data_IF_097604675138
#
_entry.id   IF_097604675138
#
_cell.length_a   1.000
_cell.length_b   1.000
_cell.length_c   1.000
_cell.angle_alpha   90.00
_cell.angle_beta   90.00
_cell.angle_gamma   90.00
#
_symmetry.space_group_name_H-M   'P 1'
#
loop_
_entity.id
_entity.type
_entity.pdbx_description
1 polymer ?
#
# COMPACT_ATOMS: atom_id res chain seq x y z
N UNK A 1 1.24 23.46 18.76
CA UNK A 1 0.97 23.06 17.60
C UNK A 1 -0.82 22.68 16.69
N UNK A 2 -1.27 23.30 16.55
CA UNK A 2 -2.79 23.05 16.09
C UNK A 2 -2.58 21.96 14.87
N UNK A 3 -3.60 22.09 14.14
CA UNK A 3 -3.54 20.86 12.88
C UNK A 3 -3.15 21.63 11.61
N UNK A 4 -3.68 22.75 11.45
CA UNK A 4 -2.70 23.84 10.10
C UNK A 4 -1.27 23.93 10.40
N UNK A 5 -0.96 24.54 11.25
CA UNK A 5 0.44 24.32 11.80
C UNK A 5 1.12 22.86 11.63
N UNK A 6 0.76 21.74 12.07
CA UNK A 6 1.21 20.61 11.78
C UNK A 6 1.50 20.53 10.31
N UNK A 7 0.28 20.66 9.33
CA UNK A 7 0.39 20.48 7.89
C UNK A 7 1.92 21.45 7.38
N UNK A 8 2.02 22.79 7.82
CA UNK A 8 2.78 23.66 7.51
C UNK A 8 4.11 22.99 7.88
N UNK A 9 4.35 22.13 8.84
CA UNK A 9 5.62 21.55 9.49
C UNK A 9 6.23 20.31 8.67
N UNK A 10 5.25 19.57 8.17
CA UNK A 10 5.39 18.53 7.43
C UNK A 10 5.58 19.14 6.07
N UNK A 11 4.33 20.06 5.07
CA UNK A 11 4.79 20.53 3.66
C UNK A 11 5.76 21.16 3.89
N UNK A 12 6.43 22.22 4.87
CA UNK A 12 7.29 23.13 4.61
C UNK A 12 8.85 22.35 4.38
N UNK A 13 8.97 21.10 4.22
CA UNK A 13 10.02 20.33 3.80
C UNK A 13 9.59 19.79 2.22
N UNK A 14 9.13 19.85 1.71
CA UNK A 14 8.08 19.14 0.51
C UNK A 14 9.31 19.20 -0.61
N UNK A 15 10.24 20.70 -0.39
CA UNK A 15 10.61 20.98 -1.28
C UNK A 15 12.24 20.03 -1.65
N UNK A 16 12.72 19.23 -0.40
CA UNK A 16 13.93 18.14 -0.41
C UNK A 16 13.49 16.77 -1.82
N UNK A 17 12.38 16.80 -1.59
CA UNK A 17 12.03 15.95 -2.73
C UNK A 17 12.23 15.12 -1.76
N UNK A 18 12.66 13.61 -2.74
CA UNK A 18 12.87 11.90 -2.38
C UNK A 18 14.68 12.03 -2.28
N UNK A 19 14.79 11.74 -1.15
CA UNK A 19 15.79 11.10 -0.63
C UNK A 19 16.41 10.09 0.04
N UNK A 20 17.10 8.86 -0.95
CA UNK A 20 17.26 7.98 -0.31
C UNK A 20 18.21 7.93 0.74
N UNK A 21 17.81 7.26 1.79
CA UNK A 21 18.57 6.66 2.71
C UNK A 21 18.28 6.52 3.79
N UNK A 22 18.55 5.45 4.93
CA UNK A 22 18.07 5.62 6.51
C UNK A 22 17.98 6.29 7.50
N UNK A 23 19.50 6.84 7.22
CA UNK A 23 19.71 7.97 8.67
C UNK A 23 19.31 8.66 8.64
N UNK A 24 18.78 9.23 8.43
CA UNK A 24 17.64 10.94 8.81
C UNK A 24 16.40 10.19 9.66
N UNK A 25 15.61 8.91 8.71
CA UNK A 25 14.76 8.55 9.89
C UNK A 25 15.42 7.91 10.99
N UNK A 26 16.07 7.63 10.76
CA UNK A 26 16.64 6.29 12.05
C UNK A 26 16.89 7.29 13.05
N UNK A 27 17.53 8.18 13.04
CA UNK A 27 17.83 9.25 14.02
C UNK A 27 16.64 10.16 14.61
N UNK A 28 15.85 10.25 13.80
CA UNK A 28 14.12 10.66 14.26
C UNK A 28 13.90 10.10 15.17
N UNK A 29 13.66 8.31 14.91
CA UNK A 29 13.05 7.56 15.33
C UNK A 29 13.65 7.14 16.92
N UNK A 30 15.32 7.54 17.04
CA UNK A 30 16.06 7.30 18.07
C UNK A 30 15.17 8.44 19.47
N UNK A 31 15.58 9.24 18.68
CA UNK A 31 15.13 10.73 19.43
C UNK A 31 13.72 10.69 19.99
N UNK A 32 12.86 10.41 19.37
CA UNK A 32 11.18 9.76 19.82
C UNK A 32 11.31 8.94 20.35
N UNK A 33 12.48 7.99 21.15
CA UNK A 33 12.59 7.09 22.26
C UNK A 33 11.96 5.59 21.59
N UNK A 34 12.52 5.43 20.12
CA UNK A 34 12.42 4.32 19.22
C UNK A 34 11.22 4.01 19.21
N UNK A 35 9.90 4.52 18.66
CA UNK A 35 8.49 3.74 19.02
C UNK A 35 8.36 2.33 17.95
N UNK A 36 9.34 2.35 16.86
CA UNK A 36 9.74 1.50 15.92
C UNK A 36 9.63 -0.12 16.77
N UNK A 37 10.23 0.23 18.15
CA UNK A 37 10.36 -1.34 18.54
C UNK A 37 9.25 -1.80 19.50
N UNK A 38 8.27 -0.67 19.93
CA UNK A 38 6.99 -1.09 20.75
C UNK A 38 5.93 -1.48 19.93
N UNK A 39 5.84 -1.93 18.51
CA UNK A 39 4.83 -2.28 17.52
C UNK A 39 5.37 -3.75 16.48
N UNK A 40 4.91 -4.44 16.55
CA UNK A 40 4.94 -5.61 15.49
C UNK A 40 4.75 -4.63 14.00
N UNK A 41 5.04 -5.41 13.26
CA UNK A 41 4.74 -5.04 11.75
C UNK A 41 4.47 -6.05 10.65
N UNK A 42 3.67 -6.02 9.59
CA UNK A 42 3.30 -6.46 8.21
C UNK A 42 4.18 -5.43 7.06
N UNK A 43 4.96 -5.68 6.38
CA UNK A 43 5.63 -4.86 5.33
C UNK A 43 5.43 -4.66 4.01
N UNK A 44 4.75 -4.17 3.56
CA UNK A 44 4.21 -4.27 2.54
C UNK A 44 4.70 -3.25 0.99
N UNK A 45 5.81 -4.11 -0.05
CA UNK A 45 6.41 -3.39 -0.73
C UNK A 45 5.63 -4.09 -2.36
N UNK A 46 5.94 -3.31 -3.66
CA UNK A 46 5.52 -3.74 -4.86
C UNK A 46 5.18 -2.53 -5.68
N UNK A 47 5.20 -2.48 -7.17
CA UNK A 47 4.54 -1.25 -7.82
C UNK A 47 3.68 -1.45 -7.67
N UNK A 48 2.34 -2.48 -7.99
CA UNK A 48 1.19 -2.19 -7.88
C UNK A 48 0.59 -3.64 -6.54
N UNK A 49 -0.54 -2.95 -6.14
CA UNK A 49 -1.45 -4.04 -5.79
C UNK A 49 -1.16 -3.82 -4.19
N UNK A 50 -0.24 -2.79 -3.55
CA UNK A 50 0.20 -2.34 -2.12
C UNK A 50 -0.72 -2.03 -1.07
N UNK A 51 -1.54 -1.07 -1.53
CA UNK A 51 -2.53 -0.65 -0.97
C UNK A 51 -3.71 -1.41 -0.47
N UNK A 52 -4.08 -2.26 -1.65
CA UNK A 52 -5.09 -2.79 -1.44
C UNK A 52 -4.72 -4.12 -0.81
N UNK A 53 -3.45 -5.08 -0.86
CA UNK A 53 -3.25 -5.71 0.39
C UNK A 53 -2.87 -5.53 1.63
N UNK A 54 -2.50 -4.22 1.53
CA UNK A 54 -2.07 -3.64 3.24
C UNK A 54 -3.77 -3.45 3.63
N UNK A 55 -4.52 -3.02 2.88
CA UNK A 55 -6.27 -2.56 3.49
C UNK A 55 -6.89 -4.29 3.49
N UNK A 56 -6.95 -4.89 3.00
CA UNK A 56 -7.53 -6.41 2.63
C UNK A 56 -6.39 -7.07 4.52
N UNK A 57 -5.12 -6.93 4.58
CA UNK A 57 -4.42 -7.38 5.90
C UNK A 57 -4.92 -7.01 6.91
N UNK A 58 -4.86 -5.30 6.70
CA UNK A 58 -5.28 -4.76 8.15
C UNK A 58 -6.78 -4.67 8.38
N UNK A 59 -7.35 -5.42 7.39
CA UNK A 59 -9.04 -5.82 7.82
C UNK A 59 -9.40 -6.75 8.40
N UNK A 60 -8.30 -8.10 7.80
CA UNK A 60 -8.40 -9.33 8.40
C UNK A 60 -7.88 -9.88 10.17
N UNK A 61 -6.66 -8.47 10.34
CA UNK A 61 -6.26 -8.36 11.52
C UNK A 61 -6.86 -8.06 12.30
N UNK A 62 -7.46 -6.67 12.05
CA UNK A 62 -8.91 -5.89 13.24
C UNK A 62 -9.97 -7.09 13.02
N UNK A 63 -10.26 -8.30 12.35
CA UNK A 63 -11.22 -8.45 12.43
C UNK A 63 -10.55 -9.91 13.08
N UNK A 64 -9.59 -10.33 13.77
CA UNK A 64 -9.20 -11.47 14.50
C UNK A 64 -8.71 -10.60 15.78
N UNK A 65 -9.38 -9.54 16.20
CA UNK A 65 -9.14 -8.88 17.39
C UNK A 65 -7.85 -7.99 17.52
N UNK A 66 -7.13 -7.87 16.94
CA UNK A 66 -5.62 -7.06 17.10
C UNK A 66 -5.68 -5.39 17.02
N UNK A 67 -5.69 -4.51 17.64
CA UNK A 67 -5.49 -3.48 17.37
C UNK A 67 -4.59 -2.92 16.36
N UNK A 68 -4.97 -2.93 15.14
CA UNK A 68 -4.21 -2.85 13.76
C UNK A 68 -4.03 -1.04 13.26
N UNK A 69 -2.75 -0.40 13.13
CA UNK A 69 -2.09 0.33 12.52
C UNK A 69 -2.07 0.09 10.97
N UNK A 70 -2.39 0.88 10.15
CA UNK A 70 -2.12 1.30 8.77
C UNK A 70 -1.20 2.09 8.46
N UNK A 71 -0.32 2.44 7.53
CA UNK A 71 0.84 3.43 7.24
C UNK A 71 0.28 3.27 5.18
N UNK A 72 0.10 4.20 4.76
CA UNK A 72 -0.21 4.32 3.43
C UNK A 72 0.45 6.01 2.84
N UNK A 73 0.62 5.84 1.73
CA UNK A 73 0.99 6.11 0.98
C UNK A 73 0.93 6.38 -0.87
N UNK A 74 0.26 7.61 -1.21
CA UNK A 74 -0.24 9.12 -1.26
C UNK A 74 -1.63 8.84 -0.33
N UNK A 75 -1.94 9.80 0.40
CA UNK A 75 -3.31 9.66 0.43
C UNK A 75 -4.20 10.25 -0.40
N UNK A 76 -5.54 10.45 -0.30
CA UNK A 76 -6.36 10.86 -1.62
C UNK A 76 -7.06 12.11 -1.42
N UNK A 77 -7.31 12.57 0.11
CA UNK A 77 -7.83 13.78 0.03
C UNK A 77 -6.96 14.55 1.20
N UNK A 78 -6.85 13.93 2.54
CA UNK A 78 -5.98 14.68 3.19
C UNK A 78 -4.71 13.67 3.80
N UNK A 79 -4.04 14.99 4.67
CA UNK A 79 -3.00 13.86 5.13
C UNK A 79 -3.33 12.67 6.58
N UNK A 80 -4.23 13.04 7.02
CA UNK A 80 -4.53 11.64 8.36
C UNK A 80 -4.36 10.64 7.52
N UNK A 81 -5.36 10.43 6.14
CA UNK A 81 -5.44 9.22 5.40
C UNK A 81 -4.19 8.52 5.41
N UNK A 82 -2.87 9.40 6.02
CA UNK A 82 -1.32 8.41 6.06
C UNK A 82 -1.69 7.60 6.78
N UNK A 83 -1.95 7.54 7.93
CA UNK A 83 -2.45 6.81 9.23
C UNK A 83 -3.26 6.57 9.73
N UNK A 84 -4.04 5.50 10.01
CA UNK A 84 -5.12 4.90 10.85
C UNK A 84 -5.05 3.89 11.30
N UNK A 85 -6.40 3.58 12.59
CA UNK A 85 -6.15 2.41 13.63
C UNK A 85 -7.01 1.79 13.45
N UNK A 86 -7.81 0.67 13.22
CA UNK A 86 -8.92 -0.20 12.99
C UNK A 86 -9.99 0.65 12.20
N UNK A 87 -9.03 0.92 10.72
CA UNK A 87 -9.83 1.79 9.61
C UNK A 87 -10.67 3.19 9.96
N UNK A 88 -10.10 3.57 11.08
CA UNK A 88 -9.97 5.67 11.28
C UNK A 88 -8.64 6.11 11.07
N UNK A 89 -8.89 7.01 10.31
CA UNK A 89 -7.81 7.79 10.23
C UNK A 89 -7.68 8.28 11.53
N UNK A 90 -6.32 9.04 11.63
CA UNK A 90 -5.74 9.70 12.88
C UNK A 90 -6.19 10.91 13.19
N UNK A 91 -7.17 11.39 14.26
CA UNK A 91 -7.53 13.16 14.03
C UNK A 91 -7.12 13.61 14.14
N UNK A 92 -7.79 15.13 13.68
CA UNK A 92 -6.53 15.96 13.66
C UNK A 92 -5.62 16.70 14.68
N UNK A 93 -5.89 16.42 16.03
CA UNK A 93 -5.66 16.37 17.63
C UNK A 93 -4.30 15.40 17.61
N UNK A 94 -4.71 14.47 17.45
CA UNK A 94 -3.62 12.87 17.20
C UNK A 94 -2.29 13.67 16.19
N UNK A 95 -2.86 13.87 15.23
CA UNK A 95 -2.02 14.75 14.15
C UNK A 95 -0.84 15.36 14.57
N UNK A 96 -1.80 16.87 15.15
CA UNK A 96 -1.30 18.34 15.75
C UNK A 96 0.06 17.38 16.70
N UNK A 97 -0.97 16.68 17.57
CA UNK A 97 -0.03 16.44 18.88
C UNK A 97 0.84 15.64 18.79
N UNK A 98 1.13 14.81 17.29
CA UNK A 98 2.52 13.96 16.60
C UNK A 98 3.36 14.70 16.37
N UNK A 99 2.83 15.26 15.39
CA UNK A 99 3.60 16.80 14.92
C UNK A 99 4.47 17.56 15.69
N UNK A 100 3.90 17.88 17.00
CA UNK A 100 4.61 18.59 18.09
C UNK A 100 5.75 17.95 18.40
N UNK A 101 5.42 16.48 19.07
CA UNK A 101 6.54 15.27 19.00
C UNK A 101 7.84 15.46 18.40
N UNK A 102 7.43 15.38 17.03
CA UNK A 102 8.47 15.45 16.00
C UNK A 102 9.50 16.58 16.05
N UNK A 103 8.79 17.17 15.92
CA UNK A 103 9.53 19.30 15.77
C UNK A 103 10.62 18.60 16.94
N UNK A 104 9.77 18.52 18.33
CA UNK A 104 10.68 18.71 19.37
C UNK A 104 11.62 17.54 19.29
N UNK A 105 11.58 16.55 18.60
CA UNK A 105 12.60 15.65 18.21
C UNK A 105 13.62 15.85 17.16
N UNK A 106 13.57 17.13 16.23
CA UNK A 106 14.26 17.63 15.04
C UNK A 106 14.68 18.49 15.86
N UNK A 107 14.53 19.21 17.16
CA UNK A 107 16.09 20.13 17.53
C UNK A 107 17.21 19.35 17.24
N UNK A 108 18.21 19.92 16.77
CA UNK A 108 19.62 19.59 16.98
C UNK A 108 19.46 18.68 15.90
N UNK A 109 18.95 18.42 15.44
CA UNK A 109 19.27 16.81 14.44
C UNK A 109 20.19 17.59 13.67
N UNK A 110 21.13 16.63 12.85
CA UNK A 110 22.12 17.13 11.60
C UNK A 110 21.98 17.14 10.45
N UNK A 111 20.64 16.42 10.12
CA UNK A 111 19.86 16.56 8.58
C UNK A 111 18.47 16.42 9.20
N UNK A 112 17.91 17.53 8.25
CA UNK A 112 16.65 17.38 8.17
C UNK A 112 15.67 16.22 7.58
N UNK A 113 14.47 15.61 8.27
CA UNK A 113 14.12 14.77 7.32
C UNK A 113 13.16 15.38 5.74
N UNK A 114 13.07 14.43 5.44
CA UNK A 114 12.22 14.95 4.35
C UNK A 114 10.37 14.52 4.94
N UNK A 115 9.92 14.74 3.87
CA UNK A 115 8.04 15.11 4.29
C UNK A 115 7.60 13.17 4.38
N UNK A 116 8.43 12.37 3.39
CA UNK A 116 7.51 10.94 3.68
C UNK A 116 8.86 10.31 4.66
N UNK A 117 9.71 10.87 5.28
CA UNK A 117 10.22 10.35 6.60
C UNK A 117 9.33 10.35 7.63
N UNK A 118 9.27 12.72 7.99
CA UNK A 118 8.13 12.46 8.44
C UNK A 118 7.12 12.25 8.96
N UNK A 119 6.36 11.84 7.51
CA UNK A 119 5.16 11.33 8.15
C UNK A 119 5.06 9.76 8.16
N UNK A 120 6.52 8.88 8.03
CA UNK A 120 6.56 7.68 8.37
C UNK A 120 6.58 7.66 10.23
N UNK A 121 7.71 8.43 10.98
CA UNK A 121 7.70 8.82 12.02
C UNK A 121 6.44 8.96 12.66
N UNK A 122 5.40 10.12 11.89
CA UNK A 122 4.78 10.39 12.92
C UNK A 122 3.52 9.08 12.86
N UNK A 123 3.37 8.36 11.52
CA UNK A 123 2.66 6.80 12.16
C UNK A 123 3.68 5.68 12.63
N UNK A 124 4.46 6.23 12.78
CA UNK A 124 5.32 4.85 14.06
C UNK A 124 5.20 5.43 15.19
N UNK A 125 5.22 6.58 15.85
CA UNK A 125 5.34 7.27 17.22
C UNK A 125 3.31 7.18 17.07
N UNK A 126 3.03 7.56 16.26
CA UNK A 126 1.59 7.42 16.87
C UNK A 126 0.96 6.13 16.84
N UNK A 127 1.25 4.71 16.37
CA UNK A 127 0.96 3.94 16.66
C UNK A 127 1.53 3.32 17.60
N UNK A 128 2.36 3.34 18.21
CA UNK A 128 3.36 2.94 19.34
C UNK A 128 2.40 3.72 20.52
N UNK A 129 2.40 5.05 20.60
CA UNK A 129 1.69 5.39 21.66
C UNK A 129 0.41 4.79 21.90
N UNK A 130 -0.01 4.71 20.31
CA UNK A 130 -1.63 4.15 20.68
C UNK A 130 -1.65 2.83 21.20
N UNK A 131 -0.35 2.19 21.30
CA UNK A 131 0.25 1.05 21.62
C UNK A 131 -1.06 0.03 20.53
N UNK A 132 -0.70 0.25 19.62
CA UNK A 132 -1.39 -1.07 18.16
C UNK A 132 -0.20 -2.56 18.38
N UNK A 133 -1.33 -3.68 18.48
CA UNK A 133 -1.01 -4.86 19.09
C UNK A 133 0.43 -5.03 17.58
N UNK A 134 -0.34 -4.83 15.94
CA UNK A 134 0.55 -4.54 14.73
C UNK A 134 0.31 -3.71 13.83
N UNK A 135 1.27 -2.70 13.14
CA UNK A 135 0.84 -2.13 11.87
C UNK A 135 1.17 -2.93 10.61
N UNK A 136 0.41 -2.29 9.61
CA UNK A 136 0.60 -2.85 8.19
C UNK A 136 1.12 -1.40 7.29
N UNK A 137 2.54 -1.50 7.09
CA UNK A 137 3.11 -0.74 6.54
C UNK A 137 3.44 -0.47 5.10
N UNK A 138 2.77 0.12 4.10
CA UNK A 138 3.44 0.16 2.82
C UNK A 138 4.56 1.04 2.57
N UNK A 139 5.48 1.08 1.58
CA UNK A 139 6.44 1.23 1.18
C UNK A 139 6.41 2.70 0.46
N UNK A 140 6.55 3.62 0.19
CA UNK A 140 6.58 4.60 -0.88
C UNK A 140 6.97 4.55 -1.70
N UNK A 141 8.43 3.78 -1.78
CA UNK A 141 9.24 3.71 -3.05
C UNK A 141 10.52 2.85 -2.67
N UNK A 142 9.97 1.58 -3.68
CA UNK A 142 11.31 0.78 -3.90
C UNK A 142 11.14 -0.45 -2.18
N UNK A 143 11.96 0.02 -1.75
CA UNK A 143 11.44 -0.84 -0.20
C UNK A 143 13.08 -0.85 0.69
N UNK A 144 14.47 -1.12 -0.05
CA UNK A 144 15.37 -1.27 0.68
C UNK A 144 15.78 0.07 1.84
N UNK A 145 15.64 1.16 0.47
CA UNK A 145 15.93 2.45 1.59
C UNK A 145 14.69 3.39 1.63
N UNK A 146 13.81 2.53 1.73
CA UNK A 146 12.53 3.44 1.52
C UNK A 146 12.15 3.81 3.55
N UNK A 147 11.94 5.09 3.80
CA UNK A 147 12.15 5.11 5.46
C UNK A 147 11.00 4.73 5.98
N UNK A 148 10.25 3.65 5.61
CA UNK A 148 9.29 2.62 6.16
C UNK A 148 10.07 1.30 6.86
N UNK A 149 11.30 1.09 5.59
CA UNK A 149 12.25 0.08 5.97
C UNK A 149 13.42 0.20 7.57
N UNK A 150 13.22 1.53 8.55
CA UNK A 150 13.91 1.92 9.34
C UNK A 150 13.13 0.65 10.86
N UNK A 151 12.02 -0.17 10.22
CA UNK A 151 11.82 -0.76 11.51
C UNK A 151 12.49 -2.03 11.63
N UNK A 152 12.87 -2.88 12.59
CA UNK A 152 13.44 -4.24 12.95
C UNK A 152 12.16 -5.41 12.26
N UNK A 153 12.88 -6.14 11.91
CA UNK A 153 12.33 -7.68 11.27
C UNK A 153 10.66 -7.45 11.93
N UNK A 154 9.87 -7.65 10.22
CA UNK A 154 8.47 -7.71 10.24
C UNK A 154 7.75 -9.02 10.84
N UNK A 155 7.00 -8.80 11.01
CA UNK A 155 6.75 -10.85 11.55
C UNK A 155 5.89 -11.17 10.03
N UNK A 156 5.80 -10.14 8.78
CA UNK A 156 5.37 -11.14 7.73
C UNK A 156 5.91 -9.81 6.89
N UNK A 157 6.84 -9.99 5.58
CA UNK A 157 7.06 -9.02 4.86
C UNK A 157 6.20 -9.67 3.28
N UNK A 158 5.66 -8.41 2.79
CA UNK A 158 4.85 -8.69 1.35
C UNK A 158 5.26 -7.97 0.52
N UNK A 159 5.56 -8.98 -0.64
CA UNK A 159 5.90 -8.59 -1.98
C UNK A 159 4.54 -8.39 -3.15
N UNK A 160 3.96 -7.70 -3.59
CA UNK A 160 2.79 -7.73 -4.61
C UNK A 160 3.44 -7.26 -5.81
N UNK A 161 2.11 -7.42 -7.39
CA UNK A 161 2.91 -7.10 -8.04
C UNK A 161 3.82 -6.54 -8.65
N UNK A 162 5.43 -6.87 -9.09
CA UNK A 162 6.34 -5.77 -9.83
C UNK A 162 6.36 -5.67 -10.89
N UNK A 163 5.94 -4.87 -11.13
CA UNK A 163 6.78 -4.27 -12.79
C UNK A 163 7.42 -2.54 -13.34
N UNK A 164 7.46 -2.38 -14.31
CA UNK A 164 8.68 -1.46 -14.79
C UNK A 164 7.40 -0.03 -14.04
N UNK A 165 8.41 0.35 -12.58
CA UNK A 165 7.68 2.06 -12.19
C UNK A 165 8.84 2.77 -11.90
N UNK A 166 8.94 3.77 -12.00
CA UNK A 166 10.30 4.59 -11.22
C UNK A 166 11.61 3.97 -11.55
N UNK A 167 11.56 3.80 -12.70
CA UNK A 167 12.93 3.13 -13.47
C UNK A 167 14.27 4.31 -13.63
N UNK A 168 14.27 5.49 -13.61
CA UNK A 168 14.87 6.24 -12.97
C UNK A 168 15.49 6.08 -11.90
N UNK A 169 14.89 5.88 -10.99
CA UNK A 169 15.77 5.17 -9.26
C UNK A 169 15.64 3.97 -9.30
N UNK A 170 15.01 2.75 -9.41
CA UNK A 170 15.14 1.80 -9.18
C UNK A 170 15.37 0.81 -10.11
N UNK A 171 15.72 1.33 -11.23
CA UNK A 171 16.65 0.63 -12.27
C UNK A 171 15.07 0.32 -13.46
N UNK A 172 16.05 -0.21 -14.53
CA UNK A 172 15.11 -0.48 -16.27
C UNK A 172 14.72 -1.91 -15.99
N UNK A 173 15.15 -2.59 -15.24
CA UNK A 173 14.28 -3.86 -15.39
C UNK A 173 13.95 -4.12 -14.21
N UNK A 174 13.02 -5.38 -14.49
CA UNK A 174 11.64 -5.46 -13.08
C UNK A 174 12.66 -6.57 -12.31
N UNK A 175 13.80 -7.25 -12.80
CA UNK A 175 14.90 -7.85 -11.70
C UNK A 175 15.23 -6.47 -10.77
N UNK A 176 16.08 -5.88 -11.34
CA UNK A 176 16.66 -4.38 -10.49
C UNK A 176 15.45 -3.78 -9.47
N UNK A 177 14.10 -4.02 -9.68
CA UNK A 177 13.22 -3.48 -9.37
C UNK A 177 13.16 -4.31 -7.92
N UNK A 178 12.55 -5.62 -8.65
CA UNK A 178 12.46 -6.37 -7.55
C UNK A 178 13.70 -6.32 -6.49
N UNK A 179 15.14 -6.34 -6.37
CA UNK A 179 16.32 -7.04 -5.81
C UNK A 179 15.94 -5.05 -4.61
N UNK A 180 15.48 -4.03 -5.23
CA UNK A 180 15.30 -3.05 -4.03
C UNK A 180 13.81 -3.05 -3.29
N UNK A 181 12.89 -3.80 -3.93
CA UNK A 181 11.45 -3.91 -3.38
C UNK A 181 11.77 -5.61 -2.32
N UNK A 182 13.02 -6.46 -2.35
CA UNK A 182 13.19 -7.25 -1.93
C UNK A 182 13.96 -6.60 -0.43
N UNK A 183 14.55 -5.84 -0.37
CA UNK A 183 15.03 -5.01 0.42
C UNK A 183 14.58 -4.87 2.02
N UNK A 184 12.97 -5.00 1.88
CA UNK A 184 12.52 -5.79 3.36
C UNK A 184 12.68 -6.34 3.75
N UNK A 185 12.85 -7.54 3.16
CA UNK A 185 13.54 -9.03 3.82
C UNK A 185 14.53 -8.78 5.00
N UNK A 186 14.08 -9.08 6.11
CA UNK A 186 14.95 -9.56 7.50
C UNK A 186 15.13 -10.66 8.49
N UNK A 187 14.60 -11.60 7.68
CA UNK A 187 14.77 -13.04 8.00
C UNK A 187 13.01 -13.05 8.59
N UNK A 188 13.16 -13.95 9.01
CA UNK A 188 11.23 -14.80 9.79
C UNK A 188 10.75 -14.71 8.43
N UNK A 189 9.25 -14.91 7.76
CA UNK A 189 8.30 -15.24 7.01
C UNK A 189 8.15 -13.79 5.92
N UNK A 190 8.05 -14.35 4.49
CA UNK A 190 7.41 -13.48 3.62
C UNK A 190 6.42 -14.23 2.54
N UNK A 191 5.49 -13.30 2.16
CA UNK A 191 4.81 -13.34 1.40
C UNK A 191 5.10 -12.94 -0.19
N UNK A 192 4.59 -13.70 -1.26
CA UNK A 192 4.92 -12.50 -2.43
C UNK A 192 4.01 -13.17 -3.75
N UNK A 193 3.77 -12.47 -5.09
CA UNK A 193 2.70 -12.09 -5.85
C UNK A 193 3.53 -13.39 -6.51
N UNK A 194 2.66 -13.93 -7.63
CA UNK A 194 3.22 -15.03 -8.27
C UNK A 194 3.62 -14.42 -9.39
N UNK A 195 5.09 -14.37 -9.69
CA UNK A 195 5.73 -13.69 -10.66
C UNK A 195 7.02 -14.45 -11.72
N UNK A 196 6.86 -14.13 -12.80
CA UNK A 196 7.85 -14.73 -13.59
C UNK A 196 9.23 -15.01 -13.03
N UNK A 197 9.73 -16.46 -13.77
CA UNK A 197 10.07 -16.63 -12.75
C UNK A 197 12.12 -16.23 -12.38
N UNK A 198 12.52 -14.95 -13.34
CA UNK A 198 13.53 -14.31 -13.50
C UNK A 198 13.81 -13.44 -12.17
N UNK A 199 12.15 -12.65 -12.07
CA UNK A 199 11.75 -12.11 -10.66
C UNK A 199 11.80 -12.92 -9.58
N UNK A 200 11.30 -14.20 -9.81
CA UNK A 200 11.06 -14.63 -8.28
C UNK A 200 12.81 -15.88 -7.97
N UNK A 201 13.33 -15.95 -8.62
CA UNK A 201 14.77 -15.94 -8.74
C UNK A 201 15.34 -15.04 -7.96
N UNK A 202 15.53 -13.75 -7.90
CA UNK A 202 15.77 -12.43 -7.53
C UNK A 202 15.19 -12.59 -6.02
N UNK A 203 13.76 -12.88 -5.90
CA UNK A 203 13.37 -13.12 -4.78
C UNK A 203 13.78 -13.86 -3.61
N UNK A 204 14.02 -15.10 -4.55
CA UNK A 204 14.59 -16.44 -3.41
C UNK A 204 16.36 -16.21 -3.25
N UNK A 205 16.87 -15.34 -4.21
CA UNK A 205 18.08 -15.33 -3.56
C UNK A 205 17.74 -14.15 -2.24
N UNK A 206 17.42 -13.02 -2.37
CA UNK A 206 17.45 -12.24 -1.52
C UNK A 206 16.65 -12.83 -0.01
N UNK A 207 16.07 -13.93 -0.17
CA UNK A 207 15.37 -14.42 0.98
C UNK A 207 15.98 -15.04 1.61
N UNK A 208 16.96 -15.96 1.03
CA UNK A 208 18.33 -16.64 1.08
C UNK A 208 19.34 -15.92 1.96
N UNK A 209 19.66 -14.94 1.36
CA UNK A 209 20.68 -14.08 1.88
C UNK A 209 20.51 -13.58 3.37
N UNK A 210 19.05 -13.71 3.65
CA UNK A 210 18.55 -13.10 5.12
C UNK A 210 18.15 -13.91 5.99
N UNK A 211 17.47 -15.31 5.41
CA UNK A 211 17.22 -16.48 6.19
C UNK A 211 15.55 -16.27 6.00
N UNK A 212 15.15 -15.68 5.44
CA UNK A 212 13.75 -15.62 5.20
C UNK A 212 13.09 -16.03 4.41
N UNK A 213 11.80 -16.98 4.97
CA UNK A 213 11.47 -18.18 4.05
C UNK A 213 10.21 -18.00 3.45
N UNK A 214 10.67 -17.46 2.37
CA UNK A 214 9.40 -16.88 1.15
C UNK A 214 8.67 -17.79 0.75
N UNK A 215 7.06 -17.43 0.45
CA UNK A 215 6.07 -18.52 0.17
C UNK A 215 5.36 -17.28 -1.45
N UNK A 216 5.47 -18.20 -2.32
CA UNK A 216 4.30 -17.08 -3.53
C UNK A 216 2.86 -17.69 -3.15
N UNK A 217 2.05 -16.88 -3.54
CA UNK A 217 0.91 -17.04 -3.91
C UNK A 217 1.04 -18.12 -5.34
N UNK A 218 -0.38 -19.36 -5.52
CA UNK A 218 -0.32 -20.12 -5.71
C UNK A 218 -1.36 -19.39 -7.05
N UNK A 219 -1.42 -18.50 -7.84
CA UNK A 219 -2.93 -18.66 -8.60
C UNK A 219 -3.11 -19.43 -9.77
N UNK A 220 -2.86 -20.63 -9.72
CA UNK A 220 -3.13 -21.74 -10.23
C UNK A 220 -4.23 -22.61 -9.18
N UNK A 221 -4.38 -22.05 -8.28
CA UNK A 221 -5.43 -22.52 -7.08
C UNK A 221 -6.50 -21.61 -6.59
N UNK A 222 -6.34 -20.71 -7.73
CA UNK A 222 -6.82 -19.63 -7.50
C UNK A 222 -8.51 -19.55 -8.50
N UNK A 223 -9.76 -19.80 -8.22
CA UNK A 223 -10.93 -19.91 -8.79
C UNK A 223 -12.05 -18.97 -8.61
N UNK A 224 -11.89 -18.55 -9.17
CA UNK A 224 -13.29 -17.10 -9.86
C UNK A 224 -14.82 -17.99 -9.51
N UNK A 225 -15.68 -17.21 -8.93
CA UNK A 225 -17.09 -18.18 -8.47
C UNK A 225 -17.71 -16.98 -8.56
N UNK A 226 -17.81 -15.66 -8.77
CA UNK A 226 -18.86 -14.62 -8.78
C UNK A 226 -17.49 -13.24 -8.99
N UNK A 227 -18.54 -12.54 -9.76
CA UNK A 227 -17.41 -11.00 -9.73
C UNK A 227 -18.64 -10.11 -10.40
N UNK A 228 -18.56 -8.72 -9.84
CA UNK A 228 -19.51 -7.59 -9.71
C UNK A 228 -18.65 -6.16 -9.41
N UNK A 229 -19.42 -5.20 -9.77
CA UNK A 229 -18.19 -3.97 -9.29
C UNK A 229 -18.81 -4.02 -7.66
N UNK A 230 -19.96 -4.60 -7.10
CA UNK A 230 -20.40 -4.80 -5.91
C UNK A 230 -19.40 -5.61 -4.84
N UNK A 231 -18.38 -6.63 -5.87
CA UNK A 231 -17.63 -7.30 -4.48
C UNK A 231 -17.32 -8.43 -5.68
N UNK A 232 -16.30 -9.49 -5.35
CA UNK A 232 -16.23 -10.75 -6.06
C UNK A 232 -16.16 -11.70 -4.96
N UNK A 233 -16.44 -13.31 -5.49
CA UNK A 233 -16.35 -14.22 -4.39
C UNK A 233 -15.12 -15.10 -5.27
N UNK A 234 -14.59 -15.81 -4.43
CA UNK A 234 -13.11 -17.34 -5.38
C UNK A 234 -13.50 -17.86 -4.29
N UNK A 235 -12.06 -18.73 -5.00
CA UNK A 235 -11.96 -20.48 -4.06
C UNK A 235 -10.78 -20.36 -4.40
N UNK A 236 -9.98 -20.15 -3.12
CA UNK A 236 -8.04 -20.07 -2.92
C UNK A 236 -7.84 -21.63 -2.15
N UNK A 237 -7.37 -22.91 -2.82
CA UNK A 237 -7.17 -23.82 -1.87
C UNK A 237 -8.33 -24.38 -1.54
N UNK A 238 -9.32 -24.53 -2.22
CA UNK A 238 -10.06 -25.23 -2.03
C UNK A 238 -11.09 -24.64 -0.95
N UNK A 239 -10.86 -23.33 -0.18
CA UNK A 239 -11.68 -22.60 0.71
C UNK A 239 -12.20 -21.24 -0.13
N UNK A 240 -13.29 -20.96 0.24
CA UNK A 240 -14.26 -20.17 -0.67
C UNK A 240 -13.78 -18.63 0.54
N UNK A 241 -14.11 -17.73 -0.33
CA UNK A 241 -13.37 -16.15 0.39
C UNK A 241 -14.58 -15.44 -0.49
N UNK A 242 -14.68 -13.98 -0.23
CA UNK A 242 -15.39 -13.09 -0.62
C UNK A 242 -14.43 -11.58 -0.35
N UNK A 243 -14.56 -10.77 -1.32
CA UNK A 243 -14.00 -9.30 -1.03
C UNK A 243 -14.97 -8.27 -1.79
N UNK A 244 -15.05 -7.23 -1.35
CA UNK A 244 -15.47 -6.24 -1.59
C UNK A 244 -15.05 -5.15 -3.09
N UNK A 245 -13.67 -5.37 -3.08
CA UNK A 245 -12.82 -4.91 -4.26
C UNK A 245 -13.08 -5.51 -5.59
N UNK A 246 -13.34 -4.63 -6.76
CA UNK A 246 -13.95 -5.10 -7.69
C UNK A 246 -12.17 -5.00 -8.64
N UNK A 247 -12.35 -5.82 -9.57
CA UNK A 247 -10.86 -5.91 -10.64
C UNK A 247 -10.45 -7.39 -10.25
N UNK A 248 -10.20 -8.00 -11.38
CA UNK A 248 -9.52 -9.85 -12.10
C UNK A 248 -8.27 -9.51 -10.93
N UNK A 249 -7.01 -8.47 -10.94
CA UNK A 249 -6.15 -8.50 -9.98
C UNK A 249 -6.27 -8.14 -8.26
N UNK A 250 -7.34 -8.17 -8.01
CA UNK A 250 -7.85 -7.89 -6.37
C UNK A 250 -7.90 -9.65 -6.09
N UNK A 251 -8.37 -10.53 -6.61
CA UNK A 251 -8.32 -12.01 -6.14
C UNK A 251 -6.64 -12.28 -5.86
N UNK A 252 -5.94 -12.03 -7.09
CA UNK A 252 -4.76 -11.81 -6.70
C UNK A 252 -4.11 -11.68 -5.59
N UNK A 253 -4.19 -10.53 -5.32
CA UNK A 253 -3.73 -9.42 -3.72
C UNK A 253 -4.44 -10.29 -2.74
N UNK A 254 -5.36 -10.82 -3.00
CA UNK A 254 -6.34 -11.46 -2.26
C UNK A 254 -5.44 -12.57 -1.84
N UNK A 255 -4.95 -13.58 -2.71
CA UNK A 255 -4.04 -14.89 -2.23
C UNK A 255 -3.32 -14.18 -2.04
N UNK A 256 -2.29 -12.93 -2.22
CA UNK A 256 -0.94 -12.83 -1.46
C UNK A 256 -1.54 -12.45 0.47
N UNK A 257 -2.32 -11.73 0.10
CA UNK A 257 -2.68 -11.60 1.55
C UNK A 257 -3.41 -13.22 2.29
N UNK A 258 -4.03 -13.86 1.72
CA UNK A 258 -4.24 -15.23 2.28
C UNK A 258 -2.69 -16.30 2.94
N UNK A 259 -1.65 -16.16 2.01
CA UNK A 259 -0.27 -16.45 1.97
C UNK A 259 0.07 -15.85 3.09
N UNK A 260 0.56 -13.75 3.15
CA UNK A 260 0.78 -13.77 4.49
C UNK A 260 -0.12 -13.73 5.73
N UNK A 261 -1.39 -14.35 5.64
CA UNK A 261 -1.98 -14.95 6.76
C UNK A 261 -1.37 -16.00 7.31
N UNK A 262 -1.42 -16.84 6.80
CA UNK A 262 -0.04 -18.11 6.62
C UNK A 262 1.20 -17.90 7.20
N UNK A 263 1.80 -16.72 6.73
CA UNK A 263 3.19 -16.57 7.30
C UNK A 263 2.84 -15.80 8.75
N UNK A 264 1.48 -15.22 8.88
CA UNK A 264 1.39 -14.23 10.53
C UNK A 264 0.84 -15.87 11.29
N UNK A 265 0.25 -16.30 10.93
CA UNK A 265 -0.33 -17.69 12.29
C UNK A 265 1.38 -18.86 12.78
N UNK A 266 2.03 -18.27 11.48
CA UNK A 266 3.23 -18.91 11.78
C UNK A 266 3.92 -18.93 12.38
N UNK A 267 4.01 -17.36 12.40
CA UNK A 267 4.85 -16.04 13.41
C UNK A 267 4.26 -16.04 14.37
N UNK A 268 3.44 -16.89 14.70
CA UNK A 268 2.76 -17.39 16.46
C UNK A 268 1.42 -16.14 16.35
N UNK A 269 0.68 -15.62 15.59
CA UNK A 269 -0.39 -14.94 15.23
C UNK A 269 -1.92 -15.42 15.50
N UNK A 270 -2.60 -15.59 16.53
CA UNK A 270 -3.89 -15.94 16.35
C UNK A 270 -4.77 -14.89 15.21
N UNK A 271 -5.00 -15.84 14.46
CA UNK A 271 -6.02 -15.40 13.23
C UNK A 271 -7.02 -16.55 13.09
N UNK A 272 -8.28 -16.12 13.67
CA UNK A 272 -8.86 -17.32 13.04
C UNK A 272 -9.70 -17.65 11.59
N UNK A 273 -9.84 -18.82 11.00
CA UNK A 273 -10.41 -18.86 9.73
C UNK A 273 -11.60 -17.60 9.41
N UNK A 274 -12.44 -17.42 10.67
CA UNK A 274 -13.50 -16.85 10.37
C UNK A 274 -13.31 -15.39 10.43
N UNK A 275 -12.18 -14.78 11.46
CA UNK A 275 -11.82 -13.55 11.07
C UNK A 275 -10.82 -13.19 9.51
N UNK A 276 -10.33 -14.32 8.84
CA UNK A 276 -10.01 -13.77 7.67
C UNK A 276 -10.95 -13.99 6.63
N UNK A 277 -12.07 -14.87 6.76
CA UNK A 277 -13.18 -14.55 5.83
C UNK A 277 -14.10 -13.14 5.89
N UNK A 278 -14.75 -12.93 7.17
CA UNK A 278 -15.08 -11.57 7.32
C UNK A 278 -14.05 -10.30 7.01
N UNK A 279 -12.69 -10.59 7.43
CA UNK A 279 -11.86 -9.18 7.26
C UNK A 279 -11.46 -9.31 5.81
N UNK A 280 -11.60 -10.29 4.91
CA UNK A 280 -11.49 -9.83 3.50
C UNK A 280 -12.68 -9.36 2.83
N UNK A 281 -13.80 -9.90 3.28
CA UNK A 281 -15.08 -9.22 2.98
C UNK A 281 -15.18 -7.63 3.19
N UNK A 282 -15.22 -7.03 4.06
CA UNK A 282 -15.68 -5.69 4.86
C UNK A 282 -14.06 -4.97 4.58
N UNK A 283 -13.17 -5.66 4.16
CA UNK A 283 -11.97 -4.86 3.40
C UNK A 283 -12.32 -3.61 2.35
N UNK A 284 -12.45 -2.34 2.92
CA UNK A 284 -12.51 -1.26 1.90
C UNK A 284 -10.86 -0.26 1.52
N UNK A 285 -10.97 0.05 0.19
CA UNK A 285 -10.09 0.41 -0.10
C UNK A 285 -10.38 1.96 -1.39
N UNK A 286 -10.21 2.88 -0.74
CA UNK A 286 -10.96 4.34 -1.81
C UNK A 286 -10.09 4.50 -2.87
N UNK A 287 -10.94 4.92 -4.30
CA UNK A 287 -10.65 5.15 -5.53
C UNK A 287 -9.81 4.23 -6.26
N UNK A 288 -9.97 2.40 -6.14
CA UNK A 288 -9.74 1.65 -6.33
C UNK A 288 -10.84 1.21 -7.44
N UNK A 289 -11.35 1.09 -8.62
CA UNK A 289 -12.25 1.14 -9.34
C UNK A 289 -13.63 1.02 -8.60
N UNK A 290 -13.53 1.84 -7.58
CA UNK A 290 -14.88 2.61 -6.84
C UNK A 290 -15.97 3.19 -7.06
N UNK A 291 -17.19 2.46 -6.69
CA UNK A 291 -18.80 3.29 -7.38
C UNK A 291 -18.90 4.04 -6.44
N UNK A 292 -18.59 5.24 -6.39
CA UNK A 292 -18.96 6.85 -5.59
C UNK A 292 -20.30 7.07 -5.14
N UNK A 293 -21.22 6.89 -6.94
CA UNK A 293 -22.92 7.11 -6.97
C UNK A 293 -23.47 6.04 -7.52
N UNK A 294 -24.68 5.57 -7.26
CA UNK A 294 -25.38 4.78 -8.29
C UNK A 294 -26.89 6.05 -8.81
N UNK A 295 -26.89 5.79 -10.50
CA UNK A 295 -27.64 6.36 -11.12
C UNK A 295 -27.57 7.89 -11.30
N UNK A 296 -26.56 8.26 -12.33
CA UNK A 296 -25.74 7.46 -13.05
C UNK A 296 -24.70 6.86 -12.11
N UNK A 297 -23.71 5.72 -11.94
CA UNK A 297 -23.00 4.97 -11.82
C UNK A 297 -21.78 6.82 -11.70
N UNK A 298 -20.78 6.33 -10.89
CA UNK A 298 -19.96 7.32 -11.08
C UNK A 298 -18.73 6.75 -10.45
N UNK A 299 -17.67 6.08 -11.00
CA UNK A 299 -16.56 5.36 -10.45
C UNK A 299 -15.29 5.97 -10.63
N UNK A 300 -14.78 6.06 -9.32
CA UNK A 300 -13.40 6.66 -8.96
C UNK A 300 -12.28 5.51 -9.21
N UNK A 301 -11.03 5.98 -9.78
CA UNK A 301 -9.96 5.31 -9.84
C UNK A 301 -8.78 6.25 -9.58
N UNK A 302 -7.76 5.63 -8.84
CA UNK A 302 -7.04 6.64 -8.91
C UNK A 302 -5.25 5.91 -9.51
N UNK A 303 -5.54 5.30 -10.43
CA UNK A 303 -4.45 4.24 -11.78
C UNK A 303 -4.10 5.52 -12.02
N UNK A 304 -2.41 5.43 -11.99
CA UNK A 304 -1.41 6.23 -12.63
C UNK A 304 -0.65 5.91 -13.39
N UNK A 305 -0.27 4.29 -13.86
CA UNK A 305 0.71 4.10 -14.41
C UNK A 305 0.23 2.80 -15.41
N UNK A 306 0.76 2.59 -16.55
CA UNK A 306 -0.17 2.13 -17.87
C UNK A 306 -0.82 1.13 -17.49
N UNK A 307 -0.17 0.12 -16.27
CA UNK A 307 -0.68 -1.32 -16.17
C UNK A 307 -2.25 -1.00 -15.48
N UNK A 308 -1.85 0.15 -14.94
CA UNK A 308 -3.30 0.34 -14.10
C UNK A 308 -4.20 0.81 -14.65
N UNK A 309 -4.14 1.49 -15.77
CA UNK A 309 -5.38 1.85 -16.70
C UNK A 309 -5.71 0.49 -17.62
N UNK A 310 -4.80 0.03 -17.74
CA UNK A 310 -5.46 -1.64 -18.61
C UNK A 310 -6.14 -2.44 -17.96
N UNK A 311 -5.71 -2.14 -16.60
CA UNK A 311 -6.73 -2.85 -15.62
C UNK A 311 -8.25 -2.19 -15.56
N UNK A 312 -7.81 -0.56 -15.66
CA UNK A 312 -9.32 0.10 -15.27
C UNK A 312 -9.74 0.17 -16.86
N UNK A 313 -9.30 -0.18 -17.95
CA UNK A 313 -9.62 0.01 -19.03
C UNK A 313 -10.68 -1.84 -19.26
N UNK A 314 -10.07 -2.85 -18.62
CA UNK A 314 -10.45 -4.38 -18.38
C UNK A 314 -12.13 -4.36 -17.30
N UNK A 315 -11.89 -3.37 -16.57
CA UNK A 315 -12.75 -3.22 -15.62
C UNK A 315 -13.91 -2.95 -16.50
N UNK A 316 -13.96 -1.62 -17.19
CA UNK A 316 -14.88 -1.22 -17.78
C UNK A 316 -15.45 -1.96 -18.66
N UNK A 317 -14.53 -2.23 -19.82
CA UNK A 317 -15.45 -3.51 -20.49
C UNK A 317 -15.74 -5.05 -20.11
N UNK A 318 -15.48 -5.08 -18.57
CA UNK A 318 -16.28 -5.88 -18.33
C UNK A 318 -17.36 -6.19 -17.28
N UNK A 319 -17.95 -4.64 -16.42
CA UNK A 319 -18.37 -4.23 -15.92
C UNK A 319 -19.69 -3.44 -16.18
N UNK A 320 -19.22 -2.88 -17.50
CA UNK A 320 -19.81 -1.70 -18.09
C UNK A 320 -20.05 -2.12 -20.00
N UNK A 321 -19.72 -3.43 -20.07
CA UNK A 321 -20.01 -3.76 -21.72
C UNK A 321 -20.92 -3.20 -22.75
N UNK A 322 -22.00 -2.07 -22.31
CA UNK A 322 -23.41 -1.57 -23.03
C UNK A 322 -23.78 -0.29 -22.59
N UNK A 323 -22.81 0.51 -21.95
CA UNK A 323 -23.30 1.84 -21.18
C UNK A 323 -22.72 2.79 -21.55
N UNK A 324 -23.20 3.92 -22.12
CA UNK A 324 -22.55 5.02 -22.57
C UNK A 324 -21.81 5.38 -21.20
N UNK A 325 -20.31 5.39 -21.59
CA UNK A 325 -19.08 5.60 -20.74
C UNK A 325 -18.38 7.67 -21.30
N UNK A 326 -18.20 8.40 -19.81
CA UNK A 326 -18.14 9.54 -19.96
C UNK A 326 -16.53 9.15 -19.20
N UNK A 327 -15.49 9.73 -19.53
CA UNK A 327 -14.28 9.34 -18.86
C UNK A 327 -13.65 10.94 -18.37
N UNK A 328 -14.06 11.46 -17.36
CA UNK A 328 -13.25 12.52 -16.40
C UNK A 328 -11.46 11.70 -16.17
N UNK A 329 -10.93 12.88 -16.96
CA UNK A 329 -9.36 11.89 -16.71
C UNK A 329 -8.66 13.25 -16.40
N UNK A 330 -7.20 13.14 -15.41
CA UNK A 330 -6.35 13.95 -15.29
C UNK A 330 -5.51 13.44 -14.78
N UNK A 331 -3.84 13.63 -14.93
CA UNK A 331 -3.23 13.22 -14.80
C UNK A 331 -1.77 14.18 -14.90
N UNK A 332 -0.99 14.13 -13.94
CA UNK A 332 0.27 14.71 -13.31
C UNK A 332 1.08 14.79 -14.57
N UNK A 333 1.58 16.29 -14.69
CA UNK A 333 2.58 16.06 -16.14
C UNK A 333 4.15 15.22 -16.04
N UNK A 334 4.16 15.07 -14.95
CA UNK A 334 6.21 13.96 -14.32
C UNK A 334 5.16 12.90 -14.98
N UNK A 335 3.60 12.13 -15.17
CA UNK A 335 3.27 10.50 -15.53
C UNK A 335 3.44 10.64 -17.31
N UNK A 336 3.54 9.59 -17.70
CA UNK A 336 3.42 8.74 -19.02
C UNK A 336 1.67 8.91 -19.52
N UNK A 337 1.48 10.42 -19.28
CA UNK A 337 -0.26 10.40 -19.60
C UNK A 337 -0.47 10.16 -20.91
N UNK A 338 0.31 10.34 -22.02
CA UNK A 338 -0.29 10.22 -23.41
C UNK A 338 -0.15 8.57 -23.65
N UNK A 339 0.75 7.27 -22.99
CA UNK A 339 0.05 5.78 -23.27
C UNK A 339 -1.08 5.60 -22.05
N UNK A 340 -1.06 6.41 -20.84
CA UNK A 340 -2.46 6.32 -19.83
C UNK A 340 -3.35 6.81 -20.65
N UNK A 341 -3.64 7.41 -21.34
CA UNK A 341 -4.60 8.05 -22.49
C UNK A 341 -5.13 7.14 -23.45
N UNK A 342 -4.19 6.75 -24.20
CA UNK A 342 -3.97 5.93 -25.34
C UNK A 342 -5.30 4.15 -25.02
N UNK A 343 -4.47 3.94 -24.08
CA UNK A 343 -4.84 2.54 -23.41
C UNK A 343 -6.45 2.99 -22.95
N UNK A 344 -6.94 4.22 -22.29
CA UNK A 344 -8.39 4.34 -22.07
C UNK A 344 -9.17 4.93 -23.19
N UNK A 345 -8.86 5.69 -24.06
CA UNK A 345 -9.73 6.38 -25.24
C UNK A 345 -10.71 5.32 -25.90
N UNK A 346 -10.23 3.89 -26.22
CA UNK A 346 -11.76 2.67 -26.44
C UNK A 346 -12.17 2.39 -25.49
N UNK A 347 -12.42 2.50 -24.54
CA UNK A 347 -13.29 2.54 -23.42
C UNK A 347 -14.48 3.54 -22.77
N UNK A 348 -14.36 4.70 -23.92
CA UNK A 348 -15.07 6.03 -23.46
C UNK A 348 -15.83 6.56 -24.70
N UNK A 349 -16.92 6.66 -24.55
CA UNK A 349 -17.97 7.53 -25.33
C UNK A 349 -17.81 8.92 -25.41
N UNK A 350 -17.50 9.56 -24.47
CA UNK A 350 -16.82 11.07 -24.35
C UNK A 350 -15.60 11.03 -23.05
N UNK A 351 -14.43 11.62 -23.47
CA UNK A 351 -13.61 12.02 -22.54
C UNK A 351 -13.49 13.76 -22.56
N UNK A 352 -13.04 13.67 -21.11
CA UNK A 352 -13.40 15.24 -20.37
C UNK A 352 -12.21 15.23 -19.78
N UNK A 353 -10.82 16.18 -19.91
CA UNK A 353 -10.17 16.61 -19.80
C UNK A 353 -10.20 17.53 -18.78
N UNK A 354 -9.54 16.90 -17.14
CA UNK A 354 -9.67 18.20 -16.35
C UNK A 354 -8.10 18.26 -15.20
N UNK A 355 -7.53 19.47 -15.16
CA UNK A 355 -6.29 19.66 -14.33
C UNK A 355 -6.31 19.48 -13.42
N UNK A 356 -5.65 18.15 -12.96
CA UNK A 356 -5.35 17.97 -11.29
C UNK A 356 -5.28 19.20 -10.23
N UNK A 357 -5.30 19.74 -9.21
CA UNK A 357 -5.19 20.46 -8.43
C UNK A 357 -3.61 19.99 -7.84
N UNK A 358 -2.89 20.92 -8.62
CA UNK A 358 -1.30 20.28 -8.29
C UNK A 358 -0.18 20.89 -8.97
N UNK A 359 1.29 21.57 -8.19
CA UNK A 359 1.92 21.77 -9.21
C UNK A 359 2.25 21.61 -9.81
N UNK A 360 2.29 19.95 -10.13
CA UNK A 360 2.93 19.04 -10.38
C UNK A 360 2.47 18.40 -12.53
#
# INVERSE_FOLDING_TARGET
MNYAEALEYIEGVSWLGSRPGLERISEMLERLGRPQERVRFVHVAGTNGKGSTSALLRSVLTAAGYKTGLYISPHLARMNERASIDGRDISDADFAGSCAALAAAAEGMGEQCTEFELCTALALYYFARERCDIAVLETGLGGRLDATNAIPRPACAVITNIGLDHTAVLGDTVELIAAEKAGIFKGGFAAAYDLPEGVRAVLREKAAATGTELRFADFGALTPLSDSIDGQEFAYRGERYKISLAGEHQLKNAAVALEAVDCLRRAGFDIPPGAVKRGLESARWPARFERVLRGPDFIVDGGHNPQCLAATAAALARYYPNTRRVLLFGALADKDWRDMARLLIPSADEFVCATPESER
#
